data_IF_034448293953
#
_entry.id   IF_034448293953
#
_cell.length_a   1.000
_cell.length_b   1.000
_cell.length_c   1.000
_cell.angle_alpha   90.00
_cell.angle_beta   90.00
_cell.angle_gamma   90.00
#
_symmetry.space_group_name_H-M   'P 1'
#
loop_
_entity.id
_entity.type
_entity.pdbx_description
1 polymer ?
#
# COMPACT_ATOMS: atom_id res chain seq x y z
N UNK A 1 6.66 -3.62 14.42
CA UNK A 1 7.00 -2.35 14.40
C UNK A 1 5.86 -1.52 14.14
N UNK A 2 5.53 -1.05 14.79
CA UNK A 2 4.45 0.06 15.27
C UNK A 2 5.05 1.97 15.23
N UNK A 3 4.46 1.97 13.89
CA UNK A 3 4.90 3.96 13.67
C UNK A 3 3.47 4.63 13.10
N UNK A 4 3.45 5.54 14.31
CA UNK A 4 2.15 6.42 13.85
C UNK A 4 2.32 7.74 13.38
N UNK A 5 1.65 7.91 12.46
CA UNK A 5 1.98 9.41 11.81
C UNK A 5 1.37 10.12 12.63
N UNK A 6 2.30 11.36 11.82
CA UNK A 6 1.89 13.08 12.80
C UNK A 6 0.75 13.25 12.81
N UNK A 7 0.06 13.73 13.70
CA UNK A 7 -1.17 14.11 14.06
C UNK A 7 -1.34 15.29 12.90
N UNK A 8 -2.59 15.47 12.49
CA UNK A 8 -2.93 16.13 11.57
C UNK A 8 -2.83 17.76 12.04
N UNK A 9 -2.94 18.25 12.83
CA UNK A 9 -2.92 19.60 14.10
C UNK A 9 -1.36 20.52 13.27
N UNK A 10 -0.41 19.28 13.26
CA UNK A 10 1.14 19.68 12.94
C UNK A 10 1.51 19.75 10.97
N UNK A 11 0.32 19.57 10.52
CA UNK A 11 0.93 19.69 9.04
C UNK A 11 0.02 20.91 8.64
N UNK A 12 0.84 21.26 7.45
CA UNK A 12 0.45 22.32 6.75
C UNK A 12 -1.16 22.00 5.82
N UNK A 13 -1.57 22.93 6.13
CA UNK A 13 -3.19 22.37 5.30
C UNK A 13 -3.17 22.89 3.62
N UNK A 14 -2.32 22.15 3.18
CA UNK A 14 -1.72 21.48 1.62
C UNK A 14 -2.56 20.74 0.92
N UNK A 15 -3.91 20.38 1.06
CA UNK A 15 -4.70 19.53 0.36
C UNK A 15 -4.03 17.70 0.27
N UNK A 16 -2.96 17.34 1.51
CA UNK A 16 -2.56 16.10 1.85
C UNK A 16 -3.79 15.48 2.45
N UNK A 17 -3.84 14.17 2.38
CA UNK A 17 -4.28 13.30 3.10
C UNK A 17 -4.08 13.16 4.81
N UNK A 18 -4.67 13.48 5.86
CA UNK A 18 -4.70 13.92 7.26
C UNK A 18 -4.85 12.89 7.66
N UNK A 19 -4.01 11.98 7.68
CA UNK A 19 -3.61 10.35 8.31
C UNK A 19 -3.74 10.45 9.44
N UNK A 20 -4.05 9.19 10.71
CA UNK A 20 -3.66 9.34 11.73
C UNK A 20 -2.86 7.83 12.13
N UNK A 21 -3.54 7.21 10.72
CA UNK A 21 -2.28 5.82 11.30
C UNK A 21 -2.43 5.00 10.21
N UNK A 22 -1.57 4.62 9.55
CA UNK A 22 -1.32 3.38 8.53
C UNK A 22 -0.75 2.35 9.17
N UNK A 23 -1.50 1.15 8.47
CA UNK A 23 -1.47 -0.42 8.47
C UNK A 23 -1.26 -1.27 7.29
N UNK A 24 0.03 -1.68 7.07
CA UNK A 24 0.13 -2.36 6.05
C UNK A 24 -0.25 -3.95 6.75
N UNK A 25 -1.32 -4.69 5.91
CA UNK A 25 -0.81 -6.00 6.02
C UNK A 25 -0.03 -6.84 5.41
N UNK A 26 0.31 -7.53 6.02
CA UNK A 26 1.25 -7.98 5.11
C UNK A 26 1.58 -9.76 5.28
N UNK A 27 2.74 -10.00 4.35
CA UNK A 27 3.23 -11.03 4.40
C UNK A 27 4.77 -11.39 3.62
N UNK A 28 5.33 -12.20 4.59
CA UNK A 28 6.91 -11.94 4.38
C UNK A 28 7.22 -11.96 2.87
N UNK A 29 6.52 -13.19 2.42
CA UNK A 29 7.27 -13.42 0.75
C UNK A 29 6.32 -13.20 -0.40
N UNK A 30 5.12 -12.30 0.16
CA UNK A 30 4.74 -11.65 -1.05
C UNK A 30 5.07 -10.17 -1.75
N UNK A 31 5.21 -10.33 -3.18
CA UNK A 31 6.31 -9.54 -4.01
C UNK A 31 5.63 -8.02 -4.19
N UNK A 32 3.88 -8.48 -4.22
CA UNK A 32 3.27 -7.05 -4.28
C UNK A 32 2.97 -6.57 -2.87
N UNK A 33 3.10 -6.96 -1.67
CA UNK A 33 3.15 -6.58 -0.52
C UNK A 33 4.58 -5.79 -0.59
N UNK A 34 5.61 -6.15 -1.14
CA UNK A 34 6.56 -5.27 -1.24
C UNK A 34 7.05 -3.80 -1.71
N UNK A 35 5.78 -4.07 -2.97
CA UNK A 35 5.48 -2.98 -3.59
C UNK A 35 5.15 -1.54 -2.64
N UNK A 36 3.88 -2.51 -1.83
CA UNK A 36 4.02 -1.10 -0.94
C UNK A 36 4.51 -0.64 -0.08
N UNK A 37 5.21 -1.32 0.77
CA UNK A 37 6.09 -1.59 2.17
C UNK A 37 7.58 -0.67 1.38
N UNK A 38 7.87 -0.56 -0.09
CA UNK A 38 8.70 -0.17 -0.47
C UNK A 38 8.57 1.45 -0.64
N UNK A 39 7.36 1.79 -1.04
CA UNK A 39 6.74 2.97 -1.48
C UNK A 39 7.03 3.75 -0.13
N UNK A 40 6.58 3.32 1.02
CA UNK A 40 6.23 3.68 2.22
C UNK A 40 7.37 4.34 2.90
N UNK A 41 8.51 3.43 2.80
CA UNK A 41 9.98 3.35 3.13
C UNK A 41 10.54 4.53 2.33
N UNK A 42 10.27 4.78 0.99
CA UNK A 42 10.85 5.76 0.09
C UNK A 42 10.44 7.39 0.47
N UNK A 43 9.08 7.04 0.94
CA UNK A 43 8.32 8.26 1.47
C UNK A 43 8.41 8.81 2.42
N UNK A 44 9.14 7.99 3.48
CA UNK A 44 9.67 8.11 4.98
C UNK A 44 8.39 8.56 5.75
N UNK A 45 7.38 7.55 5.67
CA UNK A 45 6.35 7.73 6.31
C UNK A 45 5.86 6.85 7.17
N UNK A 46 6.24 7.12 8.27
CA UNK A 46 6.27 5.79 9.82
C UNK A 46 4.71 5.08 9.33
N UNK A 47 4.40 3.39 9.60
CA UNK A 47 3.34 3.32 9.10
C UNK A 47 3.83 1.66 10.09
N UNK A 48 2.55 0.91 10.84
CA UNK A 48 2.44 -0.35 11.18
C UNK A 48 2.13 -1.48 10.23
N UNK A 49 3.10 -2.20 10.51
CA UNK A 49 3.46 -4.00 9.72
C UNK A 49 2.51 -4.85 10.53
N UNK A 50 1.73 -5.18 10.02
CA UNK A 50 0.95 -6.17 10.17
C UNK A 50 0.92 -7.41 9.12
N UNK A 51 1.91 -8.49 9.68
CA UNK A 51 2.21 -9.45 9.60
C UNK A 51 1.20 -10.89 9.41
N UNK A 52 0.08 -11.55 8.29
CA UNK A 52 -0.59 -12.42 8.87
C UNK A 52 -0.06 -13.83 7.92
N UNK A 53 -0.24 -14.95 8.65
CA UNK A 53 -0.46 -15.76 7.81
C UNK A 53 -1.56 -16.77 6.67
N UNK A 54 -1.40 -16.75 5.17
CA UNK A 54 -1.85 -16.87 4.11
C UNK A 54 -2.46 -18.23 4.54
N UNK A 55 -1.99 -19.54 4.88
CA UNK A 55 -2.63 -20.72 5.17
C UNK A 55 -3.62 -20.88 6.65
N UNK A 56 -3.72 -19.96 7.25
CA UNK A 56 -4.59 -19.34 8.56
C UNK A 56 -5.17 -17.98 8.45
N UNK A 57 -5.70 -17.35 7.94
CA UNK A 57 -6.52 -16.39 7.86
C UNK A 57 -6.82 -16.03 9.02
N UNK A 58 -6.82 -15.14 9.62
CA UNK A 58 -7.79 -14.28 10.76
C UNK A 58 -9.11 -14.21 10.10
N UNK A 59 -9.68 -13.99 11.37
CA UNK A 59 -11.58 -13.86 11.20
C UNK A 59 -11.49 -12.31 10.50
N UNK A 60 -10.92 -11.33 10.97
CA UNK A 60 -10.84 -9.87 11.03
C UNK A 60 -10.55 -9.80 9.79
N UNK A 61 -9.34 -10.42 8.89
CA UNK A 61 -8.71 -10.09 7.73
C UNK A 61 -9.88 -10.69 6.47
N UNK A 62 -10.91 -11.89 6.95
CA UNK A 62 -11.45 -12.07 5.99
C UNK A 62 -12.55 -11.18 5.90
N UNK A 63 -12.95 -10.78 6.62
CA UNK A 63 -13.99 -9.52 7.33
C UNK A 63 -13.78 -8.37 6.32
N UNK A 64 -12.62 -7.78 6.26
CA UNK A 64 -12.19 -6.94 5.56
C UNK A 64 -11.56 -7.04 4.31
N UNK A 65 -11.35 -7.95 3.58
CA UNK A 65 -10.26 -8.42 2.29
C UNK A 65 -10.98 -8.76 1.59
N UNK A 66 -11.59 -7.87 0.08
CA UNK A 66 -12.90 -8.65 -0.62
C UNK A 66 -12.12 -9.77 -1.34
N UNK A 67 -10.99 -10.14 -1.52
CA UNK A 67 -10.20 -11.14 -2.12
C UNK A 67 -9.39 -12.02 -1.30
N UNK A 68 -9.70 -11.70 -0.50
CA UNK A 68 -8.98 -12.79 1.07
C UNK A 68 -7.20 -12.14 0.25
N UNK A 69 -6.77 -11.21 0.25
CA UNK A 69 -5.46 -11.15 -0.33
C UNK A 69 -4.76 -10.19 0.01
N UNK A 70 -3.27 -10.61 -0.01
CA UNK A 70 -2.55 -9.79 0.48
C UNK A 70 -1.90 -8.78 -0.57
N UNK A 71 -1.74 -7.11 -0.37
CA UNK A 71 -1.29 -6.33 0.83
C UNK A 71 -2.63 -5.57 0.66
N UNK A 72 -2.63 -5.25 2.45
CA UNK A 72 -3.77 -4.21 2.48
C UNK A 72 -3.78 -3.16 3.24
N UNK A 73 -4.05 -1.78 2.67
CA UNK A 73 -3.58 -1.23 3.56
C UNK A 73 -4.82 -0.17 4.03
N UNK A 74 -4.67 0.00 5.91
CA UNK A 74 -5.90 0.11 6.84
C UNK A 74 -5.50 1.12 6.95
N UNK A 75 -6.61 2.51 6.49
CA UNK A 75 -6.28 3.87 6.62
C UNK A 75 -7.11 4.25 7.92
N UNK A 76 -6.59 4.67 9.15
CA UNK A 76 -7.54 5.40 10.23
C UNK A 76 -7.25 7.13 9.90
N UNK A 77 -8.42 7.64 9.77
CA UNK A 77 -8.40 9.53 9.60
C UNK A 77 -9.76 9.43 10.38
N UNK A 78 -9.75 10.23 11.18
CA UNK A 78 -11.01 11.11 11.95
C UNK A 78 -11.44 10.34 12.61
N UNK A 79 -11.01 9.06 13.15
CA UNK A 79 -11.78 8.52 13.88
C UNK A 79 -12.92 7.30 13.07
N UNK A 80 -12.24 7.40 11.80
CA UNK A 80 -12.76 5.73 10.56
C UNK A 80 -11.75 5.66 9.97
N UNK A 81 -11.87 4.44 9.99
CA UNK A 81 -10.92 3.45 9.16
C UNK A 81 -11.47 3.18 8.03
N UNK A 82 -10.80 3.14 7.12
CA UNK A 82 -10.98 2.33 5.48
C UNK A 82 -9.64 2.01 5.13
N UNK A 83 -10.22 0.69 4.41
CA UNK A 83 -9.39 -0.05 4.16
C UNK A 83 -9.19 -0.23 2.48
N UNK A 84 -7.69 -0.27 1.88
CA UNK A 84 -7.38 0.03 0.45
C UNK A 84 -7.09 -1.45 0.02
N UNK A 85 -7.61 -1.85 -0.73
CA UNK A 85 -7.14 -2.84 -1.45
C UNK A 85 -6.47 -3.28 -2.87
N UNK A 86 -5.68 -3.98 -3.26
CA UNK A 86 -5.22 -3.89 -4.43
C UNK A 86 -4.02 -3.25 -4.24
N UNK A 87 -2.60 -3.66 -4.70
CA UNK A 87 -1.30 -2.92 -4.52
C UNK A 87 -0.90 -2.04 -5.44
N UNK A 88 -1.36 -2.11 -6.94
CA UNK A 88 -1.26 -0.36 -7.23
C UNK A 88 -2.00 0.21 -6.82
N UNK A 89 -3.95 0.30 -6.66
CA UNK A 89 -4.28 1.19 -5.67
C UNK A 89 -3.87 1.46 -4.35
N UNK A 90 -3.30 0.98 -4.13
CA UNK A 90 -2.15 1.32 -2.14
C UNK A 90 -0.88 2.09 -3.10
N UNK A 91 -0.65 1.83 -4.01
CA UNK A 91 0.39 2.80 -4.20
C UNK A 91 -0.08 3.89 -4.87
N UNK A 92 -1.25 4.15 -5.92
CA UNK A 92 -1.60 5.38 -6.63
C UNK A 92 -2.08 6.43 -5.38
N UNK A 93 -2.47 5.72 -4.58
CA UNK A 93 -3.29 6.25 -3.04
C UNK A 93 -2.18 6.97 -2.34
N UNK A 94 -0.95 6.03 -2.50
CA UNK A 94 -0.17 6.54 -1.44
C UNK A 94 0.76 7.98 -2.02
N UNK A 95 1.10 8.23 -3.21
CA UNK A 95 1.09 8.87 -4.56
C UNK A 95 0.51 10.11 -4.47
N UNK A 96 -0.65 9.90 -4.82
CA UNK A 96 -2.02 11.47 -4.38
C UNK A 96 -1.72 12.03 -3.06
N UNK A 97 -1.42 11.23 -1.70
CA UNK A 97 -1.30 11.61 -0.46
C UNK A 97 -0.12 11.90 0.27
N UNK A 98 0.71 11.56 0.01
CA UNK A 98 1.96 12.09 0.66
C UNK A 98 3.11 12.42 -0.47
N UNK A 99 4.02 12.86 0.44
CA UNK A 99 5.35 13.84 -0.45
C UNK A 99 6.11 13.03 -0.77
N UNK A 100 7.33 13.20 -0.97
CA UNK A 100 8.24 12.68 -2.03
C UNK A 100 7.81 12.07 -3.23
N UNK A 101 7.40 12.43 -3.97
CA UNK A 101 6.74 11.65 -5.03
C UNK A 101 7.66 10.86 -5.46
N UNK A 102 7.11 9.44 -6.10
CA UNK A 102 7.85 8.45 -6.74
C UNK A 102 7.34 8.86 -8.45
N UNK A 103 6.66 9.36 -9.09
CA UNK A 103 6.52 9.69 -10.65
C UNK A 103 7.37 10.59 -10.78
N UNK A 104 7.56 10.85 -12.06
CA UNK A 104 7.81 12.06 -12.59
C UNK A 104 6.94 13.05 -12.65
N UNK A 105 6.88 14.32 -12.60
CA UNK A 105 5.47 15.15 -12.66
C UNK A 105 4.88 15.31 -14.42
N UNK A 106 5.97 14.99 -15.54
CA UNK A 106 5.53 14.80 -17.10
C UNK A 106 4.70 13.77 -17.02
N UNK A 107 3.50 14.03 -17.49
CA UNK A 107 2.58 12.97 -18.13
C UNK A 107 2.44 12.11 -18.62
N UNK A 108 3.72 12.35 -19.87
CA UNK A 108 3.72 11.35 -20.53
C UNK A 108 4.94 10.37 -19.88
N UNK A 109 6.03 10.76 -19.42
CA UNK A 109 7.43 10.08 -18.45
C UNK A 109 5.99 9.33 -17.47
N UNK A 110 5.09 9.84 -16.53
CA UNK A 110 4.53 9.09 -15.72
C UNK A 110 3.85 8.02 -16.42
N UNK A 111 2.68 8.09 -17.61
CA UNK A 111 2.67 7.30 -18.48
C UNK A 111 3.33 6.10 -18.82
N UNK A 112 4.14 6.13 -19.17
CA UNK A 112 5.53 5.65 -19.01
C UNK A 112 5.94 4.51 -18.05
N UNK A 113 6.21 5.04 -16.87
CA UNK A 113 6.09 4.52 -15.59
C UNK A 113 5.11 3.75 -15.33
N UNK A 114 3.72 4.02 -15.64
CA UNK A 114 2.83 3.03 -15.05
C UNK A 114 2.77 1.78 -16.10
N UNK A 115 3.08 2.07 -17.80
CA UNK A 115 3.16 1.31 -18.43
C UNK A 115 4.08 0.14 -17.94
N UNK A 116 5.20 0.72 -17.04
CA UNK A 116 6.39 -0.59 -16.82
C UNK A 116 6.06 -1.14 -15.60
N UNK A 117 5.08 -0.09 -14.61
CA UNK A 117 4.26 -0.98 -13.57
C UNK A 117 3.47 -2.41 -13.76
N UNK A 118 2.76 -2.16 -14.96
CA UNK A 118 1.70 -3.25 -15.21
C UNK A 118 2.60 -4.59 -15.71
N UNK A 119 3.67 -3.94 -16.40
CA UNK A 119 4.65 -5.32 -17.30
C UNK A 119 4.88 -5.82 -15.87
N UNK A 120 5.77 -5.11 -14.53
CA UNK A 120 6.35 -6.07 -13.79
C UNK A 120 5.10 -6.68 -13.13
N UNK A 121 3.75 -6.36 -13.27
CA UNK A 121 2.51 -7.29 -12.71
C UNK A 121 2.13 -8.27 -13.91
N UNK A 122 2.47 -8.26 -14.82
CA UNK A 122 2.31 -8.74 -15.50
C UNK A 122 3.37 -10.89 -15.54
N UNK A 123 4.55 -9.84 -15.18
CA UNK A 123 5.84 -10.74 -15.02
C UNK A 123 5.52 -11.46 -13.59
N UNK A 124 4.84 -10.76 -12.15
CA UNK A 124 4.89 -11.09 -11.69
C UNK A 124 3.29 -12.15 -11.50
N UNK A 125 2.56 -11.88 -12.02
CA UNK A 125 1.49 -12.97 -12.28
C UNK A 125 1.86 -14.49 -12.98
N UNK A 126 2.80 -14.37 -14.11
CA UNK A 126 3.54 -15.13 -14.22
C UNK A 126 3.99 -16.06 -13.45
N UNK A 127 5.04 -15.58 -12.91
CA UNK A 127 5.76 -16.38 -11.84
C UNK A 127 4.84 -16.92 -10.81
N UNK A 128 4.11 -16.52 -10.16
CA UNK A 128 2.69 -16.99 -9.44
C UNK A 128 2.06 -18.16 -10.04
N UNK A 129 1.79 -17.96 -10.92
CA UNK A 129 1.13 -19.30 -11.34
C UNK A 129 1.98 -20.53 -11.88
N UNK A 130 3.58 -20.34 -11.91
CA UNK A 130 4.56 -21.21 -11.81
C UNK A 130 4.74 -21.95 -10.50
N UNK A 131 4.57 -21.25 -9.34
CA UNK A 131 4.25 -21.94 -8.42
C UNK A 131 3.30 -22.09 -7.90
N UNK A 132 2.49 -21.91 -8.30
CA UNK A 132 0.58 -22.43 -8.22
C UNK A 132 0.49 -24.01 -8.58
N UNK A 133 1.62 -24.23 -9.74
CA UNK A 133 1.08 -24.94 -11.14
C UNK A 133 1.37 -26.87 -10.29
#
# INVERSE_FOLDING_TARGET
MKHEICKIADLPETGSLVTDKLVLVSHHLCPYVQRAAISLAEKDVPFERLTIDLANKPAWFKAISPLGKVPLLRVQQNGEETVIFESAVILEFLEETLANPLHPADPLARARHRAWIEFGSAILNAIGRLYSA
#
